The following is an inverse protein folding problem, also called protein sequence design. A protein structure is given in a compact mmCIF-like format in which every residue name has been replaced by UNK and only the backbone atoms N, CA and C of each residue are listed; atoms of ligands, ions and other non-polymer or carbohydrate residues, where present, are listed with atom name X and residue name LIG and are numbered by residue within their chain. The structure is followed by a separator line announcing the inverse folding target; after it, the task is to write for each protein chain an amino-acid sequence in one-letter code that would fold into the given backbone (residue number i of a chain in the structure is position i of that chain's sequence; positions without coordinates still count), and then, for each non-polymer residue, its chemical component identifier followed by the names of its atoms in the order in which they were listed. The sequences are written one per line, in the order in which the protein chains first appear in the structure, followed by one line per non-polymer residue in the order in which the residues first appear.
data_IF_565643789427
#
_entry.id   IF_565643789427
#
_cell.length_a   1.000
_cell.length_b   1.000
_cell.length_c   1.000
_cell.angle_alpha   90.00
_cell.angle_beta   90.00
_cell.angle_gamma   90.00
#
_symmetry.space_group_name_H-M   'P 1'
#
loop_
_entity.id
_entity.type
_entity.pdbx_description
1 polymer ?
#
# COMPACT_ATOMS: atom_id res chain seq x y z
N UNK A 1 -12.39 9.45 0.45
CA UNK A 1 -12.76 7.77 0.93
C UNK A 1 -13.78 7.96 -0.21
N UNK A 2 -13.44 5.84 -0.42
CA UNK A 2 -13.73 5.34 -1.27
C UNK A 2 -14.67 4.53 -1.09
N UNK A 3 -16.14 4.10 -1.31
CA UNK A 3 -17.10 2.95 -0.71
C UNK A 3 -16.97 2.37 -1.78
N UNK A 4 -17.09 0.76 -1.28
CA UNK A 4 -17.28 -0.21 -2.33
C UNK A 4 -17.86 -1.05 -1.98
N UNK A 5 -18.19 -2.36 -2.35
CA UNK A 5 -19.11 -3.72 -2.30
C UNK A 5 -18.60 -4.81 -3.17
N UNK A 6 -17.44 -5.15 -2.53
CA UNK A 6 -16.95 -6.27 -3.58
C UNK A 6 -17.50 -7.65 -3.44
N UNK A 7 -17.94 -8.43 -4.63
CA UNK A 7 -18.85 -9.32 -4.48
C UNK A 7 -17.35 -10.14 -4.79
N UNK A 8 -17.56 -11.91 -4.14
CA UNK A 8 -16.90 -12.98 -3.92
C UNK A 8 -15.59 -12.54 -3.72
N UNK A 9 -14.89 -11.87 -2.81
CA UNK A 9 -14.08 -11.25 -2.39
C UNK A 9 -14.35 -12.22 -0.73
N UNK A 10 -13.70 -12.98 -0.07
CA UNK A 10 -13.18 -13.53 0.81
C UNK A 10 -12.36 -12.89 2.49
N UNK A 11 -12.91 -12.98 3.26
CA UNK A 11 -12.24 -12.18 4.41
C UNK A 11 -11.06 -13.24 4.62
N UNK A 12 -10.48 -14.02 4.18
CA UNK A 12 -9.56 -14.38 3.28
C UNK A 12 -8.30 -13.77 3.04
N UNK A 13 -8.88 -13.23 1.92
CA UNK A 13 -8.61 -12.80 0.55
C UNK A 13 -8.60 -11.01 0.70
N UNK A 14 -9.07 -10.54 2.07
CA UNK A 14 -9.32 -9.37 2.33
C UNK A 14 -8.30 -8.18 1.77
N UNK A 15 -6.54 -8.79 2.26
CA UNK A 15 -5.70 -8.06 1.43
C UNK A 15 -5.04 -7.08 0.17
N UNK A 16 -6.12 -8.29 -0.50
CA UNK A 16 -6.24 -7.83 -2.18
C UNK A 16 -6.55 -6.93 -2.26
N UNK A 17 -7.50 -6.18 -1.82
CA UNK A 17 -8.09 -5.30 -1.64
C UNK A 17 -7.38 -3.65 -1.44
N UNK A 18 -6.65 -4.28 -0.27
CA UNK A 18 -5.70 -3.19 0.18
C UNK A 18 -4.93 -2.92 -0.54
N UNK A 19 -4.29 -4.06 -1.56
CA UNK A 19 -3.02 -4.32 -2.43
C UNK A 19 -3.47 -3.15 -3.65
N UNK A 20 -4.69 -4.01 -4.19
CA UNK A 20 -5.05 -3.06 -5.51
C UNK A 20 -5.42 -1.78 -5.20
N UNK A 21 -5.96 -0.83 -4.07
CA UNK A 21 -6.32 0.30 -3.71
C UNK A 21 -4.68 1.20 -3.69
N UNK A 22 -3.32 0.67 -3.15
CA UNK A 22 -2.46 0.87 -3.14
C UNK A 22 -1.82 1.16 -4.02
N UNK A 23 -1.53 -0.27 -5.54
CA UNK A 23 -1.09 -0.12 -6.50
C UNK A 23 -1.84 1.15 -7.64
N UNK A 24 -3.70 1.18 -7.21
CA UNK A 24 -3.88 2.45 -7.33
C UNK A 24 -3.99 3.72 -7.55
N UNK A 25 -2.99 4.66 -5.86
CA UNK A 25 -2.42 5.22 -5.41
C UNK A 25 -1.06 5.15 -6.55
N UNK A 26 -0.21 4.27 -6.39
CA UNK A 26 1.02 4.34 -7.24
C UNK A 26 1.01 4.69 -8.51
N UNK A 27 0.46 3.76 -9.35
CA UNK A 27 -0.04 4.05 -10.91
C UNK A 27 -0.12 5.89 -10.90
N UNK A 28 -0.78 6.36 -10.11
CA UNK A 28 -1.43 7.85 -10.41
C UNK A 28 -0.14 8.83 -9.90
N UNK A 29 0.59 8.27 -9.14
CA UNK A 29 2.10 8.87 -8.27
C UNK A 29 3.39 8.56 -9.95
N UNK A 30 2.75 7.86 -10.07
CA UNK A 30 4.36 7.53 -11.45
C UNK A 30 3.74 8.33 -12.12
N UNK A 31 2.71 8.76 -12.44
CA UNK A 31 2.65 9.76 -13.92
C UNK A 31 3.37 11.01 -13.12
N UNK A 32 3.58 11.47 -11.71
CA UNK A 32 4.25 13.01 -11.47
C UNK A 32 6.08 12.44 -10.98
N UNK A 33 5.73 11.52 -10.38
CA UNK A 33 7.17 11.61 -10.10
C UNK A 33 7.60 9.87 -9.91
N UNK A 34 9.17 9.61 -10.52
CA UNK A 34 9.81 8.12 -10.31
C UNK A 34 9.70 7.70 -9.17
N UNK A 35 10.26 6.73 -8.61
CA UNK A 35 10.66 5.76 -7.10
C UNK A 35 9.65 5.65 -6.09
N UNK A 36 8.50 5.62 -6.78
CA UNK A 36 7.24 5.08 -5.82
C UNK A 36 7.76 3.84 -5.62
N UNK A 37 7.07 3.66 -4.76
CA UNK A 37 7.23 1.94 -3.78
C UNK A 37 6.05 2.08 -2.22
N UNK A 38 6.14 0.89 -2.52
CA UNK A 38 4.97 -0.01 -1.70
C UNK A 38 5.45 0.05 -0.50
N UNK A 39 4.95 0.37 0.81
CA UNK A 39 5.50 0.16 1.99
C UNK A 39 4.48 -1.07 3.15
N UNK A 40 4.86 -2.04 2.76
CA UNK A 40 3.66 -2.80 3.87
C UNK A 40 3.56 -2.22 5.41
N UNK A 41 2.33 -1.89 5.98
CA UNK A 41 1.22 -2.65 5.41
C UNK A 41 0.55 -1.62 4.32
N UNK A 42 0.38 -0.60 4.80
CA UNK A 42 -0.78 0.44 4.42
C UNK A 42 0.13 1.80 3.77
N UNK A 43 1.27 1.74 3.27
CA UNK A 43 1.89 3.13 3.32
C UNK A 43 2.54 2.70 2.27
N UNK A 44 2.69 4.42 1.46
CA UNK A 44 3.22 4.47 -0.12
C UNK A 44 4.42 5.51 0.28
N UNK A 45 5.69 5.44 -0.39
CA UNK A 45 7.19 6.27 -0.50
C UNK A 45 7.65 6.79 -1.67
N UNK A 46 7.88 7.40 -1.54
CA UNK A 46 9.12 8.12 -2.66
C UNK A 46 10.15 8.09 -1.69
N UNK A 47 11.61 7.75 -2.14
CA UNK A 47 12.75 6.95 -1.63
C UNK A 47 12.11 6.49 -0.25
N UNK A 48 12.84 7.58 0.82
CA UNK A 48 12.48 6.79 1.76
C UNK A 48 11.38 7.98 2.96
N UNK A 49 10.71 8.19 2.18
CA UNK A 49 9.57 9.86 2.44
C UNK A 49 8.39 9.05 1.65
N UNK A 50 7.95 9.58 2.98
CA UNK A 50 5.89 8.61 3.05
C UNK A 50 5.21 9.88 2.66
N UNK A 51 4.55 9.48 1.32
CA UNK A 51 3.79 10.49 0.37
C UNK A 51 2.13 10.10 0.62
N UNK A 52 1.79 8.83 0.76
CA UNK A 52 0.20 8.75 0.98
C UNK A 52 0.22 7.65 2.28
N UNK A 53 -0.83 6.91 2.61
CA UNK A 53 -1.02 6.27 3.34
C UNK A 53 -2.63 6.05 3.41
N UNK A 54 -2.91 4.52 3.82
CA UNK A 54 -4.50 4.18 3.14
C UNK A 54 -4.96 3.25 4.48
N UNK A 55 -6.01 3.68 4.89
CA UNK A 55 -7.00 2.88 5.82
C UNK A 55 -8.06 2.41 5.34
N UNK A 56 -8.13 0.95 5.33
CA UNK A 56 -9.07 0.11 5.12
C UNK A 56 -10.12 -0.53 5.95
N UNK A 57 -11.65 0.00 6.36
CA UNK A 57 -12.54 -0.44 6.75
C UNK A 57 -13.33 -1.83 6.12
N UNK A 58 -13.42 -3.10 6.25
CA UNK A 58 -14.47 -4.01 6.12
C UNK A 58 -15.55 -4.10 6.27
N UNK A 59 -16.93 -4.42 6.30
CA UNK A 59 -17.76 -5.25 6.76
C UNK A 59 -18.04 -6.97 6.57
N UNK A 60 -18.51 -7.52 7.02
CA UNK A 60 -18.43 -8.63 6.51
C UNK A 60 -19.85 -9.37 6.70
N UNK A 61 -19.95 -10.47 6.11
CA UNK A 61 -21.24 -11.11 6.09
C UNK A 61 -20.92 -12.65 5.58
N UNK A 62 -21.09 -13.77 6.91
CA UNK A 62 -20.23 -15.14 6.40
C UNK A 62 -19.24 -15.24 6.84
N UNK A 63 -18.76 -15.51 5.12
CA UNK A 63 -17.40 -15.30 5.25
C UNK A 63 -16.85 -14.34 3.42
N UNK A 64 -17.84 -13.44 3.17
CA UNK A 64 -17.81 -12.50 2.54
C UNK A 64 -17.71 -11.05 2.76
N UNK A 65 -16.82 -10.25 2.19
CA UNK A 65 -16.77 -8.67 2.62
C UNK A 65 -18.00 -8.00 1.44
N UNK A 66 -18.69 -7.69 2.38
CA UNK A 66 -20.32 -6.84 1.77
C UNK A 66 -19.41 -5.36 1.83
N UNK A 67 -18.85 -4.93 2.57
CA UNK A 67 -18.52 -3.49 2.25
C UNK A 67 -17.07 -3.35 2.47
N UNK A 68 -16.70 -2.34 1.71
CA UNK A 68 -15.00 -1.94 2.36
C UNK A 68 -15.08 -0.09 1.84
N UNK A 69 -14.31 0.22 3.11
CA UNK A 69 -14.28 1.94 2.69
C UNK A 69 -12.62 2.12 2.70
N UNK A 70 -11.81 2.49 1.52
CA UNK A 70 -10.66 2.90 1.49
C UNK A 70 -10.39 4.70 2.07
N UNK A 71 -9.70 4.58 3.20
CA UNK A 71 -9.29 6.09 3.38
C UNK A 71 -8.24 6.43 3.00
N UNK A 72 -8.14 7.74 2.22
CA UNK A 72 -6.32 7.55 1.33
C UNK A 72 -5.99 8.81 1.89
N UNK A 73 -5.11 9.01 2.15
CA UNK A 73 -4.09 10.05 3.09
C UNK A 73 -3.41 10.30 2.15
N UNK A 74 -3.38 11.32 0.70
CA UNK A 74 -2.45 11.74 -0.06
C UNK A 74 -2.14 13.32 0.09
N UNK A 75 -0.78 13.10 0.33
CA UNK A 75 0.34 14.39 0.25
C UNK A 75 0.37 14.94 -0.97
N UNK A 76 -0.16 16.31 -1.50
CA UNK A 76 -0.26 16.76 -2.64
C UNK A 76 0.57 18.05 -2.29
N UNK A 77 -0.42 19.11 -1.59
CA UNK A 77 0.30 20.44 -1.48
C UNK A 77 0.43 20.92 -0.38
N UNK A 78 1.28 19.99 0.16
CA UNK A 78 1.55 20.62 2.24
C UNK A 78 3.11 20.97 1.71
N UNK A 79 3.58 22.19 1.99
CA UNK A 79 4.86 22.49 2.51
C UNK A 79 5.68 22.18 3.30
N UNK A 80 4.70 22.26 5.10
CA UNK A 80 5.04 22.16 6.32
C UNK A 80 4.15 20.96 6.61
N UNK A 81 4.66 19.92 7.06
CA UNK A 81 4.38 18.69 7.83
C UNK A 81 4.51 19.55 9.69
N UNK A 82 2.80 18.83 10.05
CA UNK A 82 3.06 19.26 11.38
C UNK A 82 2.52 18.10 12.61
N UNK A 83 2.71 16.87 11.66
CA UNK A 83 2.37 15.09 12.11
C UNK A 83 3.78 14.41 12.61
N UNK A 84 3.52 13.29 13.76
CA UNK A 84 4.43 12.84 13.76
C UNK A 84 5.07 11.62 12.98
N UNK A 85 4.17 11.85 11.94
CA UNK A 85 4.49 10.98 10.72
C UNK A 85 6.17 10.90 10.38
N UNK A 86 6.93 9.99 10.51
CA UNK A 86 8.09 9.79 9.96
C UNK A 86 8.73 10.07 8.27
N UNK A 87 8.91 10.98 8.30
CA UNK A 87 9.70 11.75 6.81
C UNK A 87 8.53 12.02 5.99
N UNK A 88 7.13 12.48 6.27
CA UNK A 88 6.51 12.92 5.56
C UNK A 88 7.08 13.52 4.10
N UNK A 89 6.43 13.54 3.02
CA UNK A 89 6.58 14.55 1.49
C UNK A 89 5.12 14.79 1.01
N UNK A 90 5.75 15.34 0.24
CA UNK A 90 4.24 16.05 -0.48
C UNK A 90 5.00 15.52 -2.10
N UNK A 91 3.63 15.84 -3.22
CA UNK A 91 4.10 15.93 -4.64
C UNK A 91 4.72 17.50 -4.82
N UNK A 92 4.21 18.47 -3.95
CA UNK A 92 4.73 20.09 -4.30
C UNK A 92 6.40 20.05 -3.77
N UNK A 93 6.46 19.34 -2.83
CA UNK A 93 8.35 18.82 -2.56
C UNK A 93 8.69 18.10 -3.34
N UNK A 94 8.13 17.56 -3.87
CA UNK A 94 8.94 16.59 -4.95
C UNK A 94 9.18 17.18 -6.22
N UNK A 95 8.53 17.93 -6.90
CA UNK A 95 8.01 18.29 -8.40
C UNK A 95 8.21 19.69 -7.89
N UNK A 96 7.88 20.51 -7.20
CA UNK A 96 8.29 22.14 -7.19
C UNK A 96 6.64 22.85 -7.77
N UNK A 97 6.07 21.98 -8.35
CA UNK A 97 5.07 22.54 -8.78
C UNK A 97 3.62 22.53 -7.95
N UNK A 98 2.94 23.39 -8.04
CA UNK A 98 1.50 22.81 -7.43
C UNK A 98 0.05 22.29 -8.28
N UNK A 99 -0.08 21.03 -7.44
CA UNK A 99 -0.86 20.16 -8.32
C UNK A 99 -2.47 20.02 -8.26
N UNK A 100 -3.63 20.48 -8.52
CA UNK A 100 -4.96 20.55 -8.30
C UNK A 100 -5.08 19.43 -7.75
N UNK A 101 -6.02 19.91 -6.74
CA UNK A 101 -6.43 18.61 -5.85
C UNK A 101 -7.36 17.45 -6.74
N UNK A 102 -8.29 18.11 -7.24
CA UNK A 102 -9.62 17.97 -8.09
C UNK A 102 -9.12 16.81 -9.44
N UNK A 103 -7.84 17.45 -9.95
CA UNK A 103 -7.55 16.45 -10.91
C UNK A 103 -6.35 14.76 -10.28
N UNK A 104 -5.66 15.18 -9.06
CA UNK A 104 -5.35 13.91 -8.67
C UNK A 104 -6.45 13.21 -8.29
N UNK A 105 -7.46 13.64 -7.29
CA UNK A 105 -8.69 12.74 -7.11
C UNK A 105 -9.79 11.97 -8.06
N UNK A 106 -9.21 12.62 -9.24
CA UNK A 106 -10.34 12.00 -10.60
C UNK A 106 -9.28 10.99 -11.25
N UNK A 107 -8.10 11.44 -11.44
CA UNK A 107 -6.95 10.24 -11.96
C UNK A 107 -7.01 9.31 -10.74
N UNK A 108 -7.11 9.15 -9.37
CA UNK A 108 -7.25 8.64 -8.44
C UNK A 108 -8.41 7.40 -9.05
N UNK A 109 -9.29 7.92 -8.88
CA UNK A 109 -10.89 7.20 -8.69
C UNK A 109 -10.83 6.36 -9.90
N UNK A 110 -10.54 6.88 -11.24
CA UNK A 110 -10.20 6.16 -12.23
C UNK A 110 -9.51 4.82 -12.17
N UNK A 111 -8.27 5.30 -11.77
CA UNK A 111 -6.69 4.09 -11.60
C UNK A 111 -8.17 2.98 -10.57
N UNK A 112 -8.66 3.72 -9.20
CA UNK A 112 -8.62 2.84 -8.27
C UNK A 112 -10.34 1.96 -8.46
N UNK A 113 -10.78 2.28 -10.21
CA UNK A 113 -12.03 1.68 -10.68
C UNK A 113 -11.14 0.15 -11.31
N UNK A 114 -10.15 0.42 -12.02
CA UNK A 114 -9.46 -0.14 -12.75
C UNK A 114 -8.91 -1.73 -12.01
N UNK A 115 -8.30 -1.00 -10.81
CA UNK A 115 -7.67 -1.99 -10.03
C UNK A 115 -8.52 -2.61 -9.47
N UNK A 116 -9.91 -1.88 -9.14
CA UNK A 116 -10.81 -2.81 -8.12
C UNK A 116 -11.37 -3.93 -8.91
N UNK A 117 -12.23 -3.37 -10.27
CA UNK A 117 -12.58 -4.07 -11.56
C UNK A 117 -11.65 -5.68 -11.56
N UNK A 118 -10.59 -5.51 -11.82
CA UNK A 118 -9.50 -6.66 -11.67
C UNK A 118 -9.78 -7.83 -10.44
N UNK A 119 -9.73 -7.22 -9.32
CA UNK A 119 -9.98 -8.08 -8.27
C UNK A 119 -11.48 -9.10 -7.79
N UNK A 120 -12.29 -7.89 -8.80
CA UNK A 120 -13.53 -8.58 -8.41
C UNK A 120 -14.22 -9.79 -9.63
N UNK A 121 -13.04 -9.41 -10.67
CA UNK A 121 -13.18 -10.21 -12.18
C UNK A 121 -12.04 -10.78 -11.53
N UNK A 122 -11.52 -11.78 -10.73
CA UNK A 122 -10.37 -12.50 -10.54
C UNK A 122 -9.22 -12.77 -10.56
N UNK A 123 -8.65 -11.40 -11.36
CA UNK A 123 -7.10 -11.03 -11.30
C UNK A 123 -6.56 -10.67 -10.04
N UNK A 124 -6.45 -11.96 -9.34
CA UNK A 124 -5.66 -11.82 -7.45
C UNK A 124 -4.50 -12.07 -8.05
N UNK A 125 -4.00 -12.95 -8.73
CA UNK A 125 -2.80 -13.18 -8.70
C UNK A 125 -2.14 -12.08 -9.42
N UNK A 126 -2.29 -11.60 -10.31
CA UNK A 126 -1.50 -10.79 -11.09
C UNK A 126 -1.57 -9.51 -10.08
N UNK A 127 -2.39 -8.99 -9.32
CA UNK A 127 -2.35 -8.10 -8.33
C UNK A 127 -1.59 -8.21 -7.31
N UNK A 128 -1.40 -9.22 -6.77
CA UNK A 128 -0.25 -10.29 -6.01
C UNK A 128 0.85 -9.86 -6.46
N UNK A 129 0.70 -10.31 -7.40
CA UNK A 129 2.34 -10.15 -8.00
C UNK A 129 2.97 -8.47 -8.40
N UNK A 130 2.20 -7.90 -8.81
CA UNK A 130 2.03 -6.62 -9.37
C UNK A 130 2.65 -5.63 -7.95
N UNK A 131 1.90 -5.79 -6.71
CA UNK A 131 1.90 -5.23 -5.34
C UNK A 131 3.54 -5.69 -4.93
N UNK A 132 4.00 -6.55 -5.18
CA UNK A 132 5.28 -7.73 -4.21
C UNK A 132 6.31 -6.82 -5.49
N UNK A 133 5.95 -6.59 -6.48
CA UNK A 133 7.72 -5.73 -7.24
C UNK A 133 7.69 -5.07 -7.03
N UNK A 134 6.57 -4.27 -6.37
CA UNK A 134 6.21 -2.62 -6.33
C UNK A 134 6.76 -2.36 -4.53
N UNK A 135 7.05 -3.68 -3.99
CA UNK A 135 7.45 -3.65 -2.72
C UNK A 135 8.28 -2.35 -1.92
N UNK A 136 8.47 -1.25 -1.56
CA UNK A 136 9.84 -1.09 -0.49
C UNK A 136 10.64 -1.74 -0.33
N UNK A 137 12.12 -1.70 -0.30
CA UNK A 137 13.14 -2.22 -0.14
C UNK A 137 12.77 -3.96 -0.46
N UNK A 138 12.35 -4.12 -1.33
CA UNK A 138 12.05 -5.24 -2.21
C UNK A 138 13.09 -6.37 -1.93
N UNK A 139 14.27 -5.87 -2.44
CA UNK A 139 15.42 -6.46 -2.66
C UNK A 139 16.83 -6.28 -1.80
N UNK A 140 17.47 -7.36 -1.16
CA UNK A 140 18.74 -7.33 -0.37
C UNK A 140 18.14 -6.97 1.34
N UNK A 141 19.32 -7.93 1.73
CA UNK A 141 18.94 -7.17 3.20
C UNK A 141 18.62 -5.89 3.92
N UNK A 142 17.73 -5.64 4.71
CA UNK A 142 17.47 -4.43 5.32
C UNK A 142 17.26 -4.62 6.74
N UNK A 143 17.64 -3.68 7.41
CA UNK A 143 17.10 -3.93 9.03
C UNK A 143 15.96 -3.85 9.28
N UNK A 144 15.44 -4.31 10.40
CA UNK A 144 14.07 -4.69 10.50
C UNK A 144 13.95 -4.61 11.93
N UNK A 145 12.86 -3.82 13.17
CA UNK A 145 13.01 -4.07 14.30
C UNK A 145 11.20 -4.86 14.50
N UNK A 146 11.44 -5.73 15.31
CA UNK A 146 10.34 -6.54 15.61
C UNK A 146 9.78 -6.08 16.53
N UNK A 147 8.44 -5.20 16.73
CA UNK A 147 7.85 -4.52 17.32
C UNK A 147 7.76 -4.29 19.12
N UNK A 148 7.04 -6.12 18.68
CA UNK A 148 6.66 -6.72 19.97
C UNK A 148 7.69 -7.39 21.05
N UNK A 149 8.67 -7.58 20.34
CA UNK A 149 9.94 -8.13 20.90
C UNK A 149 11.19 -7.08 21.41
N UNK A 150 11.31 -5.61 20.69
CA UNK A 150 12.14 -5.07 20.75
C UNK A 150 13.90 -4.84 19.84
N UNK A 151 13.37 -6.84 19.25
CA UNK A 151 14.63 -7.21 18.67
C UNK A 151 14.72 -6.67 17.07
N UNK A 152 16.01 -6.13 17.17
CA UNK A 152 16.76 -6.17 15.58
C UNK A 152 17.74 -6.95 14.81
N UNK A 153 17.01 -7.20 13.60
CA UNK A 153 17.50 -7.87 12.75
C UNK A 153 18.28 -7.61 11.01
N UNK A 154 18.71 -8.26 10.42
CA UNK A 154 18.97 -8.20 9.10
C UNK A 154 17.98 -9.61 8.22
N UNK A 155 17.24 -8.80 7.17
CA UNK A 155 16.30 -9.52 6.62
C UNK A 155 16.01 -9.26 5.21
N UNK A 156 15.92 -10.29 4.40
CA UNK A 156 14.99 -9.51 2.90
C UNK A 156 13.65 -9.77 3.13
N UNK A 157 12.91 -9.21 1.93
CA UNK A 157 11.85 -9.48 1.76
C UNK A 157 10.72 -11.21 0.74
N UNK A 158 10.38 -11.76 1.05
CA UNK A 158 10.33 -13.06 0.39
C UNK A 158 9.19 -12.68 -0.29
N UNK A 159 8.05 -12.40 0.62
CA UNK A 159 6.69 -11.54 -0.26
C UNK A 159 5.37 -11.43 1.08
N UNK A 160 4.66 -10.60 0.08
CA UNK A 160 3.31 -10.13 1.15
C UNK A 160 2.22 -11.71 0.56
N UNK A 161 1.63 -12.11 1.17
CA UNK A 161 0.51 -13.07 0.78
C UNK A 161 -0.92 -12.42 0.60
N UNK A 162 -2.29 -13.40 0.54
CA UNK A 162 -3.59 -12.80 0.13
C UNK A 162 -3.94 -12.34 1.85
N UNK A 163 -3.45 -13.07 2.24
CA UNK A 163 -3.72 -13.05 3.45
C UNK A 163 -3.04 -11.59 4.49
N UNK A 164 -2.18 -11.00 4.15
CA UNK A 164 -1.61 -9.71 4.50
C UNK A 164 -0.68 -9.92 5.20
N UNK A 165 0.02 -11.33 5.35
CA UNK A 165 1.23 -11.28 5.90
C UNK A 165 2.63 -11.12 5.17
N UNK A 166 3.34 -10.37 5.72
CA UNK A 166 4.79 -10.01 5.47
C UNK A 166 5.87 -11.18 5.67
N UNK A 167 6.38 -11.92 4.51
CA UNK A 167 7.67 -12.92 5.23
C UNK A 167 8.88 -12.62 4.77
N UNK A 168 9.49 -12.69 5.79
CA UNK A 168 11.07 -12.17 5.60
C UNK A 168 11.79 -13.42 5.91
N UNK A 169 12.94 -13.66 4.84
CA UNK A 169 14.28 -14.52 5.77
C UNK A 169 15.33 -14.07 5.99
N UNK A 170 15.53 -13.73 7.57
CA UNK A 170 16.65 -13.20 7.97
C UNK A 170 17.77 -13.72 7.12
N UNK A 171 19.31 -12.64 8.57
CA UNK A 171 20.73 -12.83 7.68
C UNK A 171 20.89 -14.49 8.24
N UNK A 172 20.39 -15.55 8.95
CA UNK A 172 20.27 -16.59 9.58
C UNK A 172 20.07 -17.33 8.72
N UNK A 173 18.85 -16.95 7.55
CA UNK A 173 17.81 -18.29 7.14
C UNK A 173 17.08 -18.63 7.45
N UNK A 174 16.56 -17.98 8.90
CA UNK A 174 15.06 -18.17 9.50
C UNK A 174 14.30 -17.62 8.84
N UNK A 175 13.05 -17.66 8.80
CA UNK A 175 12.09 -17.51 8.01
C UNK A 175 10.98 -16.61 9.59
N UNK A 176 10.39 -15.83 8.93
CA UNK A 176 9.75 -14.55 10.29
C UNK A 176 8.33 -14.32 9.29
N UNK A 177 7.64 -13.72 9.70
CA UNK A 177 6.19 -13.94 9.37
C UNK A 177 5.35 -12.38 10.53
N UNK A 178 4.65 -11.53 9.81
CA UNK A 178 4.25 -10.50 10.77
C UNK A 178 2.98 -10.18 10.30
N UNK A 179 1.65 -10.12 10.84
CA UNK A 179 0.47 -9.51 10.36
C UNK A 179 0.05 -8.41 10.59
N UNK A 180 -0.55 -8.01 10.16
CA UNK A 180 -1.00 -6.26 10.63
C UNK A 180 -1.40 -6.29 12.18
#
# INVERSE_FOLDING_TARGET
SILTSPKGVRITEQFVLSMAGALAVKSVLDNYCGAIKLKWPNDIYWFDSKISGTLIETAVSGKEITRCIFGIGLNVNQEIFRSDAPNPISLLNITGLYTPIERVANELAEAFETYYRRVVEGDKDAIVSEYNDALYRRFGLHRYEDTATGETFLASIDHVGTDGMLRLTDENGRQRAYSL
#
